data_IF_976403278844
#
_entry.id   IF_976403278844
#
_cell.length_a   1.000
_cell.length_b   1.000
_cell.length_c   1.000
_cell.angle_alpha   90.00
_cell.angle_beta   90.00
_cell.angle_gamma   90.00
#
_symmetry.space_group_name_H-M   'P 1'
#
loop_
_entity.id
_entity.type
_entity.pdbx_description
1 polymer ?
#
# COMPACT_ATOMS: atom_id res chain seq x y z
N UNK A 1 -3.63 -19.94 -1.71
CA UNK A 1 -4.18 -20.41 -0.19
C UNK A 1 -5.63 -20.12 0.00
N UNK A 2 -6.18 -20.12 -0.58
CA UNK A 2 -7.24 -19.31 -0.32
C UNK A 2 -8.84 -20.72 0.12
N UNK A 3 -8.43 -21.81 0.50
CA UNK A 3 -9.31 -23.15 0.05
C UNK A 3 -9.40 -23.53 1.15
N UNK A 4 -8.40 -23.36 2.21
CA UNK A 4 -8.50 -24.07 3.80
C UNK A 4 -9.07 -23.25 4.68
N UNK A 5 -9.29 -21.77 4.28
CA UNK A 5 -9.69 -21.00 5.80
C UNK A 5 -10.91 -20.73 5.15
N UNK A 6 -12.01 -21.47 4.32
CA UNK A 6 -13.57 -21.20 4.36
C UNK A 6 -14.26 -22.26 4.65
N UNK A 7 -13.19 -23.73 5.24
CA UNK A 7 -13.71 -25.02 5.31
C UNK A 7 -13.83 -24.68 6.91
N UNK A 8 -12.64 -24.31 7.70
CA UNK A 8 -12.81 -24.34 9.10
C UNK A 8 -13.62 -23.64 9.89
N UNK A 9 -14.17 -22.44 8.99
CA UNK A 9 -15.14 -21.25 9.51
C UNK A 9 -16.73 -22.46 9.49
N UNK A 10 -16.85 -23.11 8.30
CA UNK A 10 -18.24 -23.89 8.15
C UNK A 10 -18.40 -24.80 9.36
N UNK A 11 -17.48 -25.34 9.64
CA UNK A 11 -17.66 -26.41 11.40
C UNK A 11 -17.61 -26.11 11.88
N UNK A 12 -17.46 -24.76 12.54
CA UNK A 12 -17.36 -23.89 13.99
C UNK A 12 -18.72 -23.21 13.61
N UNK A 13 -19.30 -22.74 12.48
CA UNK A 13 -20.50 -22.19 12.68
C UNK A 13 -21.53 -23.01 12.50
N UNK A 14 -21.66 -24.38 13.36
CA UNK A 14 -22.87 -25.11 13.29
C UNK A 14 -22.92 -25.29 14.72
N UNK A 15 -21.69 -25.15 15.74
CA UNK A 15 -22.49 -24.84 17.19
C UNK A 15 -22.32 -23.64 17.88
N UNK A 16 -22.62 -22.83 17.18
CA UNK A 16 -23.25 -21.25 17.16
C UNK A 16 -24.61 -21.05 17.64
N UNK A 17 -24.80 -19.65 18.61
CA UNK A 17 -26.14 -19.18 18.81
C UNK A 17 -26.47 -18.14 17.61
N UNK A 18 -27.55 -18.92 16.63
CA UNK A 18 -27.78 -17.70 15.47
C UNK A 18 -27.41 -15.81 15.88
N UNK A 19 -27.74 -15.42 16.85
CA UNK A 19 -26.93 -14.06 17.48
C UNK A 19 -25.34 -13.95 16.98
N UNK A 20 -25.04 -14.90 17.38
CA UNK A 20 -23.21 -14.97 17.15
C UNK A 20 -22.95 -15.19 15.50
N UNK A 21 -23.77 -16.03 15.45
CA UNK A 21 -23.54 -15.96 13.46
C UNK A 21 -24.01 -15.15 12.76
N UNK A 22 -24.83 -14.68 13.00
CA UNK A 22 -25.30 -12.81 12.61
C UNK A 22 -24.30 -11.66 12.64
N UNK A 23 -23.82 -11.61 13.89
CA UNK A 23 -22.69 -11.14 14.00
C UNK A 23 -21.05 -11.64 13.41
N UNK A 24 -21.08 -12.85 13.53
CA UNK A 24 -19.94 -13.08 12.27
C UNK A 24 -19.94 -12.63 10.78
N UNK A 25 -21.15 -13.11 10.11
CA UNK A 25 -21.63 -12.62 9.00
C UNK A 25 -21.65 -11.08 8.67
N UNK A 26 -22.19 -10.17 9.63
CA UNK A 26 -21.90 -9.08 9.84
C UNK A 26 -20.52 -8.63 9.63
N UNK A 27 -19.65 -8.92 10.77
CA UNK A 27 -18.16 -8.27 10.73
C UNK A 27 -17.15 -8.77 9.34
N UNK A 28 -17.84 -10.31 8.17
CA UNK A 28 -17.07 -10.60 7.53
C UNK A 28 -17.76 -9.69 6.28
N UNK A 29 -18.87 -9.10 6.20
CA UNK A 29 -19.60 -8.69 5.34
C UNK A 29 -18.56 -6.82 5.49
N UNK A 30 -18.99 -6.06 6.66
CA UNK A 30 -18.11 -4.90 6.84
C UNK A 30 -16.67 -5.09 6.33
N UNK A 31 -15.96 -6.19 6.50
CA UNK A 31 -14.42 -6.65 5.97
C UNK A 31 -14.80 -6.46 4.53
N UNK A 32 -15.16 -7.10 4.02
CA UNK A 32 -15.39 -7.19 2.79
C UNK A 32 -15.85 -5.67 1.89
N UNK A 33 -16.81 -5.05 2.14
CA UNK A 33 -17.08 -3.70 1.89
C UNK A 33 -15.59 -2.67 2.10
N UNK A 34 -14.90 -3.22 3.32
CA UNK A 34 -13.54 -2.41 3.49
C UNK A 34 -12.30 -2.34 2.77
N UNK A 35 -12.83 -3.34 1.77
CA UNK A 35 -11.54 -3.63 0.93
C UNK A 35 -11.91 -3.34 -0.81
N UNK A 36 -11.38 -1.75 -1.28
CA UNK A 36 -11.56 -1.70 -2.61
C UNK A 36 -11.02 -3.07 -3.43
N UNK A 37 -11.88 -3.27 -4.43
CA UNK A 37 -11.52 -3.95 -5.68
C UNK A 37 -10.34 -2.94 -6.72
N UNK A 38 -9.41 -3.41 -6.70
CA UNK A 38 -8.89 -3.09 -7.80
C UNK A 38 -8.93 -2.60 -9.22
N UNK A 39 -9.08 -1.65 -9.99
CA UNK A 39 -9.23 -1.68 -11.40
C UNK A 39 -8.52 -2.41 -12.05
N UNK A 40 -9.32 -3.22 -12.95
CA UNK A 40 -8.41 -3.84 -13.76
C UNK A 40 -7.23 -3.49 -14.46
N UNK A 41 -6.92 -1.86 -15.00
CA UNK A 41 -5.13 -1.66 -14.73
C UNK A 41 -4.24 -1.25 -13.37
N UNK A 42 -4.58 -1.41 -12.59
CA UNK A 42 -3.87 -1.01 -11.30
C UNK A 42 -3.60 -2.46 -10.62
N UNK A 43 -4.71 -3.78 -11.31
CA UNK A 43 -4.38 -5.13 -10.54
C UNK A 43 -2.91 -5.40 -11.58
N UNK A 44 -2.35 -5.03 -12.23
CA UNK A 44 -1.46 -5.21 -12.41
C UNK A 44 0.12 -4.81 -11.70
N UNK A 45 -0.46 -3.82 -10.61
CA UNK A 45 0.38 -3.38 -9.61
C UNK A 45 -0.16 -4.23 -8.36
N UNK A 46 -0.73 -4.86 -8.34
CA UNK A 46 -1.36 -5.81 -6.82
C UNK A 46 -0.20 -6.32 -6.09
N UNK A 47 0.92 -6.62 -6.84
CA UNK A 47 2.15 -7.50 -6.16
C UNK A 47 2.98 -6.28 -5.32
N UNK A 48 2.72 -4.98 -5.80
CA UNK A 48 3.46 -3.66 -4.40
C UNK A 48 2.45 -3.51 -3.42
N UNK A 49 1.07 -3.90 -3.36
CA UNK A 49 0.40 -2.71 -2.38
C UNK A 49 0.71 -4.34 -1.21
N UNK A 50 1.14 -2.96 -0.19
CA UNK A 50 1.48 -3.44 0.82
C UNK A 50 2.59 -2.70 2.29
N UNK A 51 3.20 -2.83 2.94
CA UNK A 51 3.94 -2.62 3.35
C UNK A 51 5.52 -3.08 3.57
N UNK A 52 6.49 -2.00 3.04
CA UNK A 52 7.75 -2.30 2.72
C UNK A 52 8.85 -2.17 3.57
N UNK A 53 9.37 -2.68 4.58
CA UNK A 53 10.19 -2.02 5.23
C UNK A 53 11.62 -2.62 5.26
N UNK A 54 12.70 -1.60 5.30
CA UNK A 54 14.41 -2.17 5.64
C UNK A 54 15.09 -1.47 6.64
N UNK A 55 15.86 -1.89 7.31
CA UNK A 55 16.45 -0.93 8.36
C UNK A 55 18.06 -0.75 7.84
N UNK A 56 18.31 -1.74 6.79
CA UNK A 56 19.86 -1.25 6.71
C UNK A 56 20.07 -1.96 4.58
N UNK A 57 19.01 -1.51 3.97
CA UNK A 57 19.05 -1.32 2.28
C UNK A 57 19.49 -0.35 1.87
N UNK A 58 19.37 0.75 2.08
CA UNK A 58 19.27 1.45 1.49
C UNK A 58 21.00 2.59 2.12
N UNK A 59 21.22 3.08 0.98
CA UNK A 59 22.76 3.36 0.63
C UNK A 59 22.64 5.01 -0.27
N UNK A 60 22.96 5.61 0.07
CA UNK A 60 23.33 7.08 -1.11
C UNK A 60 24.72 7.25 -1.20
N UNK A 61 24.90 7.62 -2.10
CA UNK A 61 26.01 7.99 -3.29
C UNK A 61 26.22 9.64 -4.39
N UNK A 62 26.57 10.15 -3.51
CA UNK A 62 26.73 11.79 -4.14
C UNK A 62 27.79 12.19 -4.21
N UNK A 63 28.33 13.22 -5.17
CA UNK A 63 29.72 13.26 -5.09
C UNK A 63 30.24 14.38 -3.93
N UNK A 64 29.52 15.26 -3.44
CA UNK A 64 29.02 15.66 -2.30
C UNK A 64 29.05 15.74 -1.13
N UNK A 65 28.42 14.84 -0.84
CA UNK A 65 27.73 14.09 0.45
C UNK A 65 28.17 12.58 1.06
N UNK A 66 28.77 12.77 1.61
CA UNK A 66 29.45 11.55 2.50
C UNK A 66 28.41 10.26 2.02
N UNK A 67 28.94 9.00 2.03
CA UNK A 67 28.32 8.26 1.91
C UNK A 67 27.42 7.28 3.15
N UNK A 68 26.42 7.35 3.19
CA UNK A 68 25.12 7.14 4.57
C UNK A 68 24.55 5.77 3.90
N UNK A 69 24.30 5.43 5.03
CA UNK A 69 23.15 3.81 4.63
C UNK A 69 22.20 4.36 5.67
N UNK A 70 20.55 4.10 5.55
CA UNK A 70 19.87 4.14 6.04
C UNK A 70 18.53 3.51 5.45
N UNK A 71 17.18 3.46 7.12
CA UNK A 71 16.52 2.92 6.96
C UNK A 71 15.37 3.58 5.95
N UNK A 72 14.86 2.40 5.54
CA UNK A 72 12.92 2.76 4.87
C UNK A 72 12.27 2.25 4.52
N UNK A 73 10.98 2.83 5.04
CA UNK A 73 9.34 2.48 4.83
C UNK A 73 8.58 2.56 3.36
N UNK A 74 8.17 1.66 3.06
CA UNK A 74 7.27 2.62 1.88
C UNK A 74 5.77 1.49 2.09
N UNK A 75 5.03 2.41 1.90
CA UNK A 75 3.35 1.66 2.40
C UNK A 75 2.74 2.19 1.00
N UNK A 76 2.32 1.11 -0.17
CA UNK A 76 1.69 1.44 -1.14
C UNK A 76 0.06 0.61 -0.65
N UNK A 77 -0.72 1.55 -0.45
CA UNK A 77 -1.81 0.95 -0.56
C UNK A 77 -2.91 1.36 -1.35
N UNK A 78 -4.23 0.71 -1.55
CA UNK A 78 -5.80 0.91 -2.17
C UNK A 78 -6.32 2.49 -1.38
N UNK A 79 -6.43 3.10 -3.03
CA UNK A 79 -7.11 4.53 -2.88
C UNK A 79 -8.86 4.28 -3.39
N UNK A 80 -9.66 4.85 -3.14
CA UNK A 80 -10.66 5.34 -3.22
C UNK A 80 -10.79 5.49 -5.24
N UNK A 81 -11.92 4.45 -5.73
CA UNK A 81 -11.84 5.40 -7.61
C UNK A 81 -12.22 7.00 -7.51
N UNK A 82 -11.55 7.63 -7.91
CA UNK A 82 -12.14 8.87 -8.34
C UNK A 82 -13.00 8.87 -9.42
N UNK A 83 -14.47 9.20 -8.84
CA UNK A 83 -15.89 9.18 -9.34
C UNK A 83 -15.62 9.98 -10.99
N UNK A 84 -15.05 11.38 -10.50
CA UNK A 84 -15.37 12.05 -11.59
C UNK A 84 -14.17 12.10 -12.86
N UNK A 85 -13.57 11.25 -12.87
CA UNK A 85 -12.33 10.94 -13.93
C UNK A 85 -11.91 9.50 -14.21
N UNK A 86 -12.67 8.62 -13.47
CA UNK A 86 -13.25 6.86 -13.34
C UNK A 86 -11.50 6.66 -13.49
N UNK A 87 -10.71 7.06 -12.50
CA UNK A 87 -9.30 6.93 -12.32
C UNK A 87 -9.43 6.26 -10.78
N UNK A 88 -8.25 5.17 -10.68
CA UNK A 88 -8.17 4.67 -9.47
C UNK A 88 -7.00 4.74 -8.97
N UNK A 89 -6.51 5.66 -7.81
CA UNK A 89 -5.10 5.87 -7.45
C UNK A 89 -4.83 4.30 -6.20
N UNK A 90 -3.10 4.47 -6.05
CA UNK A 90 -2.83 3.54 -5.01
C UNK A 90 -2.59 4.85 -4.16
N UNK A 91 -2.22 4.57 -2.85
CA UNK A 91 -1.78 5.56 -2.02
C UNK A 91 -0.44 5.28 -1.98
N UNK A 92 0.61 6.23 -2.02
CA UNK A 92 2.05 6.12 -2.02
C UNK A 92 3.15 6.94 -0.76
N UNK A 93 3.30 6.20 0.33
CA UNK A 93 4.06 6.86 1.21
C UNK A 93 5.88 6.07 1.46
N UNK A 94 6.68 6.92 1.34
CA UNK A 94 7.98 6.54 1.93
C UNK A 94 8.70 7.36 2.79
N UNK A 95 9.32 6.90 3.85
CA UNK A 95 9.72 7.28 4.89
C UNK A 95 11.09 7.42 5.54
N UNK A 96 12.32 7.44 5.12
CA UNK A 96 13.88 7.43 5.45
C UNK A 96 14.38 8.36 6.95
N UNK A 97 15.40 6.96 7.59
CA UNK A 97 15.48 7.36 8.32
C UNK A 97 17.03 6.95 8.98
N UNK A 98 17.80 7.61 9.54
CA UNK A 98 19.22 7.75 10.39
C UNK A 98 19.44 5.77 10.45
N UNK A 99 20.07 5.27 9.65
CA UNK A 99 20.44 3.75 10.29
C UNK A 99 21.07 3.51 11.90
N UNK A 100 21.74 4.59 12.01
CA UNK A 100 21.96 4.85 14.07
C UNK A 100 21.63 5.45 14.48
N UNK A 101 21.09 6.67 14.28
CA UNK A 101 20.64 7.50 15.42
C UNK A 101 19.35 7.33 15.54
N UNK A 102 18.59 6.77 14.16
CA UNK A 102 16.99 6.94 13.75
C UNK A 102 16.77 8.15 14.12
N UNK A 103 17.56 9.68 13.51
CA UNK A 103 16.88 10.45 13.13
C UNK A 103 16.73 10.37 12.19
N UNK A 104 15.27 11.33 11.42
CA UNK A 104 14.24 11.55 10.79
C UNK A 104 15.21 12.25 9.53
N UNK A 105 15.12 11.69 8.31
CA UNK A 105 15.85 12.01 7.24
C UNK A 105 14.79 12.69 6.04
N UNK A 106 13.98 11.94 5.39
CA UNK A 106 12.99 12.58 4.23
C UNK A 106 11.86 11.83 4.16
N UNK A 107 10.27 12.16 4.23
CA UNK A 107 9.49 11.60 3.41
C UNK A 107 8.92 12.08 1.93
N UNK A 108 8.18 11.11 1.50
CA UNK A 108 7.27 11.16 0.47
C UNK A 108 6.04 10.82 0.60
N UNK A 109 5.22 11.41 -0.26
CA UNK A 109 3.63 11.30 -0.53
C UNK A 109 3.49 11.47 -1.81
N UNK A 110 2.09 10.83 -2.32
CA UNK A 110 1.99 10.96 -3.61
C UNK A 110 1.01 9.75 -4.13
N UNK A 111 0.76 9.37 -5.11
CA UNK A 111 -0.01 8.47 -5.81
C UNK A 111 0.44 7.90 -7.06
N UNK A 112 0.39 6.80 -7.39
CA UNK A 112 0.30 5.72 -8.40
C UNK A 112 -1.24 5.47 -9.35
N UNK A 113 -0.72 5.13 -10.49
CA UNK A 113 -2.12 5.19 -11.04
C UNK A 113 -1.36 4.14 -12.13
N UNK A 114 -2.51 3.31 -12.97
CA UNK A 114 -2.01 3.01 -14.40
C UNK A 114 -3.22 3.34 -15.45
N UNK A 115 -2.53 3.43 -16.16
CA UNK A 115 -3.76 4.02 -17.68
C UNK A 115 -3.88 2.67 -18.39
N UNK A 116 -4.93 2.52 -19.26
CA UNK A 116 -5.50 1.77 -19.65
C UNK A 116 -4.34 1.33 -21.10
N UNK A 117 -3.49 1.80 -21.11
CA UNK A 117 -2.56 1.48 -22.04
C UNK A 117 -1.51 0.36 -21.24
N UNK A 118 -1.63 0.83 -20.00
CA UNK A 118 -0.46 0.15 -18.83
C UNK A 118 1.04 0.32 -18.56
N UNK A 119 0.63 2.10 -18.56
CA UNK A 119 2.06 2.94 -18.10
C UNK A 119 1.32 3.48 -17.13
N UNK A 120 2.65 3.17 -16.23
CA UNK A 120 2.36 4.01 -14.80
C UNK A 120 3.13 5.10 -14.25
N UNK A 121 2.69 5.91 -13.72
CA UNK A 121 2.68 7.37 -13.15
C UNK A 121 2.42 7.53 -11.64
N UNK A 122 3.72 7.60 -11.01
CA UNK A 122 4.24 8.09 -9.71
C UNK A 122 3.53 9.79 -9.56
N UNK A 123 3.22 10.10 -8.87
CA UNK A 123 3.32 11.87 -8.42
C UNK A 123 3.42 11.54 -7.28
N UNK A 124 4.45 12.43 -6.60
CA UNK A 124 4.89 12.25 -5.17
C UNK A 124 5.66 13.76 -4.97
N UNK A 125 4.98 14.22 -3.77
CA UNK A 125 5.85 15.17 -3.08
C UNK A 125 6.45 15.27 -1.57
N UNK A 126 7.69 15.29 -1.95
CA UNK A 126 8.77 15.10 -0.31
C UNK A 126 8.72 16.56 0.86
N UNK A 127 9.02 16.35 1.98
CA UNK A 127 8.82 16.93 3.20
C UNK A 127 9.75 18.33 2.81
N UNK A 128 10.89 18.39 1.55
CA UNK A 128 11.21 19.41 1.48
C UNK A 128 11.19 20.52 0.35
N UNK A 129 9.64 20.03 0.15
CA UNK A 129 8.92 21.05 -0.20
C UNK A 129 9.08 20.93 -2.04
N UNK A 130 9.97 19.54 -2.54
CA UNK A 130 9.90 19.62 -3.76
C UNK A 130 8.75 18.05 -4.47
N UNK A 131 8.30 18.74 -5.32
CA UNK A 131 6.80 17.72 -6.23
C UNK A 131 8.05 17.42 -7.73
N UNK A 132 7.65 15.88 -7.79
CA UNK A 132 8.18 14.74 -8.95
C UNK A 132 6.88 13.78 -9.46
N UNK A 133 6.88 14.14 -10.85
CA UNK A 133 5.92 13.30 -11.64
C UNK A 133 7.20 12.10 -12.27
N UNK A 134 6.76 10.87 -12.30
CA UNK A 134 7.62 9.82 -12.80
C UNK A 134 6.34 8.92 -13.53
N UNK A 135 7.18 8.83 -15.04
CA UNK A 135 6.25 8.10 -15.89
C UNK A 135 7.32 6.90 -16.54
N UNK A 136 6.32 5.91 -16.80
CA UNK A 136 7.04 4.76 -17.66
C UNK A 136 6.68 4.44 -18.72
#
# INVERSE_FOLDING_TARGET
>A
MLSFSVVIIGDLSKQMSSSVQLLVTSIVLLIRFTYAELTLNNKKLEWIIGSWRSEFSGKVFWPTVPTMTFGEELIIAEAPLAKSVNVQFLNFSARAWSHTTKDHFHDEWGFITVDPSGNATLMTAGNNGRQIVFNN
#
